data_IF_472294974037
#
_entry.id   IF_472294974037
#
_cell.length_a   1.000
_cell.length_b   1.000
_cell.length_c   1.000
_cell.angle_alpha   90.00
_cell.angle_beta   90.00
_cell.angle_gamma   90.00
#
_symmetry.space_group_name_H-M   'P 1'
#
loop_
_entity.id
_entity.type
_entity.pdbx_description
1 polymer ?
#
# COMPACT_ATOMS: atom_id res chain seq x y z
N UNK A 1 -4.40 14.65 -11.98
CA UNK A 1 -4.67 15.03 -10.79
C UNK A 1 -3.80 16.10 -9.58
N UNK A 2 -4.70 17.06 -9.25
CA UNK A 2 -3.46 18.08 -8.60
C UNK A 2 -2.88 17.58 -7.67
N UNK A 3 -1.95 17.87 -7.43
CA UNK A 3 -1.38 17.94 -5.89
C UNK A 3 -1.30 18.74 -5.11
N UNK A 4 -1.59 19.66 -5.48
CA UNK A 4 -1.97 21.00 -5.00
C UNK A 4 -2.55 20.41 -3.89
N UNK A 5 -2.92 19.40 -3.25
CA UNK A 5 -3.82 19.40 -2.21
C UNK A 5 -2.99 18.86 -1.41
N UNK A 6 -2.02 19.46 -1.26
CA UNK A 6 -1.18 19.30 0.32
C UNK A 6 -1.94 19.23 1.23
N UNK A 7 -2.92 19.89 0.89
CA UNK A 7 -3.93 20.50 2.02
C UNK A 7 -4.40 19.08 2.88
N UNK A 8 -4.17 18.58 4.05
CA UNK A 8 -4.75 17.53 4.43
C UNK A 8 -5.70 17.74 5.43
N UNK A 9 -6.76 16.66 5.42
CA UNK A 9 -7.84 17.18 6.34
C UNK A 9 -7.76 15.82 7.15
N UNK A 10 -7.03 15.99 8.30
CA UNK A 10 -7.11 15.26 9.71
C UNK A 10 -8.76 14.96 10.12
N UNK A 11 -8.61 13.71 10.27
CA UNK A 11 -9.64 13.13 11.05
C UNK A 11 -10.21 11.75 11.68
N UNK A 12 -11.10 11.96 12.75
CA UNK A 12 -11.08 10.43 13.38
C UNK A 12 -11.40 9.27 12.30
N UNK A 13 -10.62 8.44 12.17
CA UNK A 13 -11.25 7.44 10.64
C UNK A 13 -11.07 6.22 11.38
N UNK A 14 -12.02 5.09 11.15
CA UNK A 14 -11.78 3.54 11.29
C UNK A 14 -11.24 2.94 10.10
N UNK A 15 -10.17 2.56 10.35
CA UNK A 15 -9.36 1.89 8.63
C UNK A 15 -10.39 0.94 8.76
N UNK A 16 -10.85 0.15 8.88
CA UNK A 16 -11.58 -0.84 8.39
C UNK A 16 -13.03 -0.56 7.08
N UNK A 17 -13.14 1.22 7.34
CA UNK A 17 -13.91 2.05 6.48
C UNK A 17 -12.90 2.43 5.22
N UNK A 18 -11.73 2.86 5.68
CA UNK A 18 -10.52 2.81 4.68
C UNK A 18 -10.10 1.92 3.59
N UNK A 19 -10.34 0.43 4.34
CA UNK A 19 -9.69 -0.61 4.05
C UNK A 19 -10.88 -1.23 3.17
N UNK A 20 -12.33 -1.03 3.17
CA UNK A 20 -13.31 -1.61 2.46
C UNK A 20 -13.79 -1.08 1.16
N UNK A 21 -13.63 0.52 1.53
CA UNK A 21 -13.28 1.94 0.46
C UNK A 21 -12.38 1.45 -1.38
N UNK A 22 -10.83 1.19 -0.30
CA UNK A 22 -9.56 0.52 -1.26
C UNK A 22 -9.70 -0.74 -2.13
N UNK A 23 -10.64 -1.73 -1.15
CA UNK A 23 -10.95 -2.71 -1.87
C UNK A 23 -12.09 -2.96 -2.70
N UNK A 24 -12.69 -1.99 -2.62
CA UNK A 24 -14.00 -1.71 -3.52
C UNK A 24 -13.31 -1.35 -4.77
N UNK A 25 -12.42 -0.02 -4.58
CA UNK A 25 -11.76 0.41 -6.11
C UNK A 25 -11.06 -0.88 -6.45
N UNK A 26 -9.99 -1.18 -5.99
CA UNK A 26 -9.40 -1.98 -6.15
C UNK A 26 -9.99 -3.59 -7.24
N UNK A 27 -11.26 -3.89 -6.59
CA UNK A 27 -11.87 -4.61 -7.50
C UNK A 27 -12.19 -4.60 -8.69
N UNK A 28 -13.00 -3.40 -8.88
CA UNK A 28 -13.19 -2.19 -10.16
C UNK A 28 -11.68 -2.54 -11.12
N UNK A 29 -10.77 -2.65 -10.80
CA UNK A 29 -9.94 -2.35 -11.74
C UNK A 29 -9.43 -3.88 -11.72
N UNK A 30 -9.27 -4.70 -11.00
CA UNK A 30 -8.64 -5.99 -10.96
C UNK A 30 -10.44 -7.37 -10.71
N UNK A 31 -10.83 -7.31 -11.09
CA UNK A 31 -12.31 -7.85 -10.53
C UNK A 31 -11.74 -9.16 -10.25
N UNK A 32 -11.06 -10.19 -10.81
CA UNK A 32 -11.24 -11.81 -10.38
C UNK A 32 -9.83 -11.56 -10.07
N UNK A 33 -8.66 -10.53 -9.04
CA UNK A 33 -8.26 -10.77 -8.52
C UNK A 33 -8.49 -11.15 -7.01
N UNK A 34 -7.51 -12.24 -6.24
CA UNK A 34 -8.06 -12.30 -4.89
C UNK A 34 -6.95 -11.38 -3.88
N UNK A 35 -7.64 -10.99 -2.68
CA UNK A 35 -6.87 -10.68 -2.28
C UNK A 35 -7.29 -11.14 -0.59
N UNK A 36 -6.06 -11.89 -0.09
CA UNK A 36 -6.81 -12.24 1.44
C UNK A 36 -6.72 -11.16 2.56
N UNK A 37 -7.37 -11.11 2.91
CA UNK A 37 -7.53 -9.93 4.33
C UNK A 37 -7.15 -11.14 5.95
N UNK A 38 -6.63 -10.41 6.92
CA UNK A 38 -6.59 -11.01 7.83
C UNK A 38 -6.45 -9.70 8.75
N UNK A 39 -7.61 -8.98 9.19
CA UNK A 39 -8.12 -7.85 9.97
C UNK A 39 -8.03 -8.65 11.42
N UNK A 40 -7.41 -8.14 12.16
CA UNK A 40 -7.48 -7.85 13.57
C UNK A 40 -8.50 -6.53 13.72
N UNK A 41 -9.26 -6.25 14.97
CA UNK A 41 -10.00 -5.17 15.31
C UNK A 41 -9.23 -4.15 15.95
N UNK A 42 -9.00 -2.93 14.93
CA UNK A 42 -7.97 -2.20 15.51
C UNK A 42 -8.49 -0.32 15.62
N UNK A 43 -7.31 0.38 16.50
CA UNK A 43 -7.64 1.77 17.17
C UNK A 43 -8.65 2.89 15.76
N UNK A 44 -9.43 3.59 15.94
CA UNK A 44 -9.20 4.80 15.20
C UNK A 44 -8.16 5.13 15.11
N UNK A 45 -7.73 6.10 14.05
CA UNK A 45 -6.72 6.56 13.49
C UNK A 45 -6.54 7.95 13.07
N UNK A 46 -5.86 8.97 13.51
CA UNK A 46 -6.20 10.70 12.69
C UNK A 46 -5.57 10.57 11.61
N UNK A 47 -6.55 10.19 10.44
CA UNK A 47 -5.95 10.61 9.38
C UNK A 47 -6.49 11.17 8.22
N UNK A 48 -6.20 11.44 7.21
CA UNK A 48 -7.33 11.84 6.03
C UNK A 48 -7.43 10.55 5.04
N UNK A 49 -9.29 10.66 4.76
CA UNK A 49 -9.41 9.56 4.62
C UNK A 49 -9.00 9.17 3.14
N UNK A 50 -8.97 10.27 2.25
CA UNK A 50 -8.84 9.97 1.22
C UNK A 50 -7.35 9.62 0.55
N UNK A 51 -6.33 10.52 1.19
CA UNK A 51 -5.15 9.97 0.54
C UNK A 51 -4.43 8.87 1.64
N UNK A 52 -5.31 8.57 2.19
CA UNK A 52 -5.19 7.20 3.01
C UNK A 52 -5.36 5.68 2.09
N UNK A 53 -6.83 6.17 1.96
CA UNK A 53 -7.30 5.07 0.74
C UNK A 53 -6.12 5.23 -0.17
N UNK A 54 -5.45 6.45 -1.08
CA UNK A 54 -4.95 6.33 -2.25
C UNK A 54 -3.55 5.45 -1.93
N UNK A 55 -3.12 5.58 -0.57
CA UNK A 55 -1.87 5.02 -0.68
C UNK A 55 -1.93 3.63 -0.31
N UNK A 56 -3.06 3.11 0.10
CA UNK A 56 -3.14 1.41 0.07
C UNK A 56 -3.76 1.38 -0.96
N UNK A 57 -4.46 1.82 -1.68
CA UNK A 57 -4.81 1.66 -3.37
C UNK A 57 -3.48 1.15 -3.99
N UNK A 58 -2.41 2.29 -3.98
CA UNK A 58 -1.22 2.22 -4.54
C UNK A 58 -0.79 1.00 -4.29
N UNK A 59 -0.62 0.83 -2.99
CA UNK A 59 0.14 -0.59 -2.84
C UNK A 59 -0.33 -1.74 -2.97
N UNK A 60 -1.94 -1.99 -3.43
CA UNK A 60 -2.63 -3.26 -3.56
C UNK A 60 -1.96 -3.12 -4.91
N UNK A 61 -2.15 -2.35 -5.71
CA UNK A 61 -2.47 -2.54 -7.54
C UNK A 61 -0.32 -2.70 -7.66
N UNK A 62 0.04 -2.13 -7.12
CA UNK A 62 1.73 -2.90 -7.14
C UNK A 62 1.49 -4.18 -6.82
N UNK A 63 1.10 -4.39 -5.55
CA UNK A 63 1.36 -6.11 -4.91
C UNK A 63 0.78 -7.24 -6.22
N UNK A 64 -0.42 -6.44 -7.11
CA UNK A 64 -1.16 -7.38 -8.15
C UNK A 64 -0.22 -7.09 -9.18
N UNK A 65 0.26 -5.82 -9.30
CA UNK A 65 1.05 -6.03 -10.46
C UNK A 65 2.35 -7.13 -10.42
N UNK A 66 3.14 -7.15 -9.70
CA UNK A 66 4.23 -7.98 -9.47
C UNK A 66 3.90 -9.25 -9.58
N UNK A 67 2.50 -9.63 -9.20
CA UNK A 67 1.70 -11.04 -8.75
C UNK A 67 1.84 -11.75 -10.30
N UNK A 68 1.04 -10.31 -10.75
CA UNK A 68 0.61 -10.76 -12.16
C UNK A 68 2.10 -11.22 -13.01
N UNK A 69 2.98 -9.94 -13.24
CA UNK A 69 4.53 -10.43 -13.79
C UNK A 69 5.09 -11.50 -13.60
N UNK A 70 4.77 -12.16 -12.08
CA UNK A 70 5.74 -13.65 -12.03
C UNK A 70 5.25 -14.71 -12.46
N UNK A 71 3.73 -14.34 -12.70
CA UNK A 71 3.25 -15.35 -13.73
C UNK A 71 3.36 -16.88 -12.76
N UNK A 72 2.34 -16.17 -11.85
CA UNK A 72 2.34 -17.08 -10.41
C UNK A 72 1.13 -18.20 -11.53
N UNK A 73 0.21 -17.46 -11.76
CA UNK A 73 -1.14 -18.07 -11.57
C UNK A 73 -2.27 -18.47 -10.90
N UNK A 74 -2.25 -19.32 -10.61
CA UNK A 74 -3.33 -19.26 -9.63
C UNK A 74 -2.81 -19.85 -7.89
N UNK A 75 -1.25 -19.62 -8.09
CA UNK A 75 -0.38 -19.62 -6.79
C UNK A 75 -0.23 -18.05 -6.64
N UNK A 76 -1.10 -17.61 -7.34
CA UNK A 76 -0.21 -15.72 -6.73
C UNK A 76 -1.16 -15.08 -6.00
N UNK A 77 -0.81 -14.61 -4.83
CA UNK A 77 -1.23 -14.08 -3.53
C UNK A 77 -1.06 -12.76 -3.40
N UNK A 78 -2.11 -11.93 -2.76
CA UNK A 78 -1.88 -10.54 -2.21
C UNK A 78 -2.85 -10.81 -1.06
N UNK A 79 -2.13 -10.24 -0.09
CA UNK A 79 -2.53 -9.54 1.11
C UNK A 79 -2.41 -8.90 1.76
N UNK A 80 -3.37 -8.46 2.66
CA UNK A 80 -3.42 -7.39 3.23
C UNK A 80 -4.18 -7.69 4.79
N UNK A 81 -3.45 -7.33 5.72
CA UNK A 81 -3.43 -7.62 7.04
C UNK A 81 -3.41 -5.61 8.17
N UNK A 82 -4.67 -6.41 8.85
CA UNK A 82 -3.94 -5.09 9.36
C UNK A 82 -4.05 -5.38 11.23
N UNK A 83 -3.52 -4.91 12.45
CA UNK A 83 -3.19 -4.92 13.58
C UNK A 83 -2.76 -3.99 14.36
N UNK A 84 -3.07 -4.01 15.90
CA UNK A 84 -2.68 -2.48 16.01
C UNK A 84 -0.91 -3.50 17.09
N UNK A 85 -0.17 -2.07 16.83
CA UNK A 85 1.17 -2.38 17.34
C UNK A 85 0.86 -1.22 18.96
N UNK A 86 2.07 -1.31 19.65
CA UNK A 86 2.00 -0.16 20.39
C UNK A 86 1.22 1.44 20.35
N UNK A 87 2.18 1.79 19.51
CA UNK A 87 1.39 2.85 19.44
C UNK A 87 1.14 3.60 18.20
N UNK A 88 1.01 2.40 17.40
CA UNK A 88 0.55 2.23 15.64
C UNK A 88 -0.71 1.66 15.41
N UNK A 89 -0.86 1.68 14.13
CA UNK A 89 -1.96 0.84 13.74
C UNK A 89 -1.58 0.48 12.83
N UNK A 90 -0.74 -0.64 12.36
CA UNK A 90 -0.07 -1.24 11.08
C UNK A 90 -0.99 -1.62 10.02
N UNK A 91 -0.71 -1.57 8.93
CA UNK A 91 -1.15 -2.03 7.97
C UNK A 91 0.09 -2.55 6.92
N UNK A 92 -0.31 -3.49 6.74
CA UNK A 92 0.60 -4.80 5.79
C UNK A 92 0.21 -5.10 4.37
N UNK A 93 0.82 -4.48 3.46
CA UNK A 93 0.49 -5.47 1.81
C UNK A 93 1.60 -6.45 1.40
N UNK A 94 1.08 -7.42 1.30
CA UNK A 94 2.33 -8.35 0.64
C UNK A 94 1.87 -9.14 -0.14
N UNK A 95 2.73 -10.11 -1.03
CA UNK A 95 2.49 -10.60 -2.36
C UNK A 95 3.75 -11.89 -2.28
N UNK A 96 3.13 -12.32 -3.27
CA UNK A 96 4.00 -13.07 -3.61
C UNK A 96 4.88 -13.53 -5.10
N UNK A 97 4.89 -11.88 -5.67
CA UNK A 97 5.29 -11.76 -7.05
C UNK A 97 6.55 -11.63 -7.48
N UNK A 98 7.42 -10.52 -7.99
CA UNK A 98 8.47 -10.75 -8.28
C UNK A 98 9.66 -10.45 -7.42
N UNK A 99 9.31 -9.93 -6.64
CA UNK A 99 10.16 -8.98 -5.50
C UNK A 99 10.91 -8.35 -5.90
N UNK A 100 11.87 -7.56 -5.42
CA UNK A 100 13.06 -6.90 -5.38
C UNK A 100 14.23 -7.20 -5.26
N UNK A 101 15.02 -6.61 -5.84
CA UNK A 101 16.70 -6.48 -5.45
C UNK A 101 16.95 -5.63 -4.81
N UNK A 102 18.37 -5.84 -4.00
CA UNK A 102 18.44 -4.44 -3.27
C UNK A 102 18.58 -3.42 -3.57
N UNK A 103 19.24 -3.24 -4.24
CA UNK A 103 19.60 -2.13 -5.56
C UNK A 103 17.94 -1.41 -5.99
N UNK A 104 16.89 -2.59 -6.25
CA UNK A 104 16.01 -1.92 -6.61
C UNK A 104 15.35 -0.86 -5.36
N UNK A 105 14.99 -1.44 -3.90
CA UNK A 105 14.44 -1.28 -2.39
C UNK A 105 15.04 0.04 -2.66
N UNK A 106 16.76 0.43 -2.95
CA UNK A 106 16.89 1.55 -2.50
C UNK A 106 16.26 2.39 -3.31
N UNK A 107 16.12 2.58 -4.78
CA UNK A 107 15.18 3.55 -5.43
C UNK A 107 13.86 3.78 -5.75
N UNK A 108 12.81 2.82 -4.90
CA UNK A 108 11.65 2.50 -5.24
C UNK A 108 10.92 3.66 -4.81
N UNK A 109 11.34 4.83 -3.77
CA UNK A 109 10.76 6.01 -3.14
C UNK A 109 11.34 7.24 -3.90
N UNK A 110 12.05 6.72 -4.92
CA UNK A 110 12.39 8.24 -5.91
C UNK A 110 10.96 8.66 -6.95
N UNK A 111 11.25 9.82 -7.00
CA UNK A 111 10.32 10.37 -7.88
C UNK A 111 10.64 9.75 -9.27
N UNK A 112 9.35 9.41 -10.00
CA UNK A 112 9.69 8.84 -11.35
C UNK A 112 10.45 7.69 -11.41
N UNK A 113 10.61 6.69 -10.27
CA UNK A 113 11.21 5.71 -10.25
C UNK A 113 10.50 4.71 -11.04
N UNK A 114 10.45 3.78 -11.77
CA UNK A 114 9.49 2.75 -12.08
C UNK A 114 10.65 1.25 -12.87
N UNK A 115 10.22 0.16 -12.22
CA UNK A 115 10.74 -0.51 -12.63
C UNK A 115 10.14 -1.38 -13.58
N UNK A 116 8.86 -1.04 -13.97
CA UNK A 116 7.90 -1.51 -15.03
C UNK A 116 8.06 -0.09 -16.12
N UNK A 117 8.17 -0.71 -17.62
CA UNK A 117 8.37 0.00 -18.63
C UNK A 117 6.80 0.37 -18.75
N UNK A 118 5.80 1.37 -17.94
CA UNK A 118 5.02 1.29 -17.74
C UNK A 118 4.39 2.94 -18.27
N UNK A 119 2.99 3.51 -18.52
CA UNK A 119 2.74 4.44 -18.73
C UNK A 119 2.09 5.12 -17.84
N UNK A 120 1.03 4.37 -17.21
CA UNK A 120 0.13 4.21 -16.34
C UNK A 120 0.90 4.61 -14.58
N UNK A 121 2.16 3.68 -14.40
CA UNK A 121 2.68 3.97 -13.42
C UNK A 121 3.09 5.42 -12.99
N UNK A 122 3.64 5.93 -13.77
CA UNK A 122 4.50 7.38 -13.97
C UNK A 122 5.25 7.64 -13.32
N UNK A 123 5.57 6.69 -12.01
CA UNK A 123 6.66 6.54 -11.28
C UNK A 123 6.99 7.29 -9.82
N UNK A 124 5.44 7.52 -9.42
CA UNK A 124 5.70 8.16 -8.67
C UNK A 124 4.77 7.44 -7.66
N UNK A 125 3.74 5.89 -7.25
CA UNK A 125 3.34 5.27 -6.91
C UNK A 125 3.90 5.00 -5.22
N UNK A 126 4.76 4.63 -5.53
CA UNK A 126 5.56 4.74 -3.93
C UNK A 126 6.07 5.58 -3.35
N UNK A 127 6.91 6.69 -4.40
CA UNK A 127 6.83 8.11 -3.63
C UNK A 127 6.01 8.82 -3.04
N UNK A 128 4.36 8.83 -3.52
CA UNK A 128 3.38 9.24 -3.15
C UNK A 128 2.69 8.53 -1.83
N UNK A 129 2.89 7.17 -1.82
CA UNK A 129 2.65 6.22 -0.46
C UNK A 129 3.50 6.85 0.53
N UNK A 130 4.74 7.13 0.13
CA UNK A 130 5.71 7.64 1.73
C UNK A 130 5.37 8.23 2.00
N UNK A 131 4.91 9.92 1.41
CA UNK A 131 4.72 11.44 1.16
C UNK A 131 3.44 11.26 1.96
N UNK A 132 2.26 10.63 1.52
CA UNK A 132 1.10 10.41 2.64
C UNK A 132 1.31 9.67 3.73
N UNK A 133 2.43 8.79 4.08
CA UNK A 133 2.55 8.58 5.28
C UNK A 133 3.62 9.42 6.14
N UNK A 134 4.12 9.98 5.88
CA UNK A 134 4.82 10.73 6.46
C UNK A 134 4.15 12.46 6.61
N UNK A 135 2.94 12.26 6.18
CA UNK A 135 2.06 13.68 6.51
C UNK A 135 1.37 13.10 7.78
N UNK A 136 1.24 11.72 7.40
CA UNK A 136 0.62 11.60 9.13
C UNK A 136 1.11 10.59 9.64
N UNK A 137 2.34 11.59 10.06
CA UNK A 137 3.39 11.15 10.92
C UNK A 137 3.73 9.87 11.35
N UNK A 138 3.54 8.73 10.30
CA UNK A 138 3.54 7.37 10.42
C UNK A 138 5.21 7.27 9.74
N UNK A 139 5.07 5.85 9.56
CA UNK A 139 6.39 5.50 9.34
C UNK A 139 6.29 4.16 8.35
N UNK A 140 7.01 3.70 7.51
CA UNK A 140 6.82 3.03 6.45
C UNK A 140 7.84 2.10 6.10
N UNK A 141 8.01 0.70 6.20
CA UNK A 141 9.19 -0.13 5.93
C UNK A 141 8.65 -1.22 5.13
N UNK A 142 9.99 -1.47 4.09
CA UNK A 142 9.24 -2.48 3.32
C UNK A 142 10.38 -3.86 3.31
N UNK A 143 10.22 -4.88 3.27
CA UNK A 143 10.76 -5.99 3.00
C UNK A 143 10.61 -6.79 1.47
N UNK A 144 11.54 -7.36 1.51
CA UNK A 144 11.25 -7.84 -0.25
C UNK A 144 12.63 -8.92 -0.45
N UNK A 145 12.35 -10.02 -1.34
CA UNK A 145 12.91 -10.98 -1.93
C UNK A 145 13.38 -11.57 -3.11
N UNK A 146 14.19 -11.22 -4.01
CA UNK A 146 13.85 -11.33 -5.33
C UNK A 146 13.53 -12.66 -5.90
N UNK A 147 12.34 -13.00 -6.58
CA UNK A 147 11.96 -13.98 -7.16
C UNK A 147 10.58 -14.42 -6.29
N UNK A 148 10.56 -14.01 -4.89
CA UNK A 148 9.44 -14.73 -4.00
C UNK A 148 8.81 -13.31 -3.22
N UNK A 149 8.61 -12.20 -3.63
CA UNK A 149 7.45 -11.14 -3.24
C UNK A 149 8.52 -9.91 -2.42
N UNK A 150 7.20 -9.24 -2.16
CA UNK A 150 7.36 -7.80 -1.26
C UNK A 150 6.03 -7.65 -0.37
N UNK A 151 6.71 -7.13 0.92
CA UNK A 151 5.92 -6.67 2.21
C UNK A 151 6.25 -5.16 2.22
N UNK A 152 4.84 -4.37 1.99
CA UNK A 152 5.02 -2.84 2.28
C UNK A 152 4.26 -2.87 3.99
N UNK A 153 5.16 -2.21 5.01
CA UNK A 153 4.41 -2.24 6.02
C UNK A 153 3.87 -0.19 6.30
N UNK A 154 2.90 -0.25 6.61
CA UNK A 154 2.36 1.39 6.99
C UNK A 154 1.90 1.17 8.52
N UNK A 155 2.89 2.23 9.39
CA UNK A 155 2.72 2.17 10.96
C UNK A 155 1.84 3.18 10.85
N UNK A 156 0.47 3.98 10.98
CA UNK A 156 -0.08 4.95 11.41
C UNK A 156 -0.35 5.13 13.36
N UNK A 157 -0.02 6.75 13.52
CA UNK A 157 -0.40 6.69 14.94
C UNK A 157 -1.87 6.85 15.30
N UNK A 158 -1.90 5.78 16.57
CA UNK A 158 -3.44 6.06 16.87
C UNK A 158 -3.88 6.58 17.38
N UNK A 159 -5.29 7.33 16.87
CA UNK A 159 -6.02 8.29 17.59
C UNK A 159 -6.14 7.83 19.21
N UNK A 160 -6.01 8.59 20.25
CA UNK A 160 -6.59 8.24 21.66
C UNK A 160 -7.33 9.36 21.95
#
# INVERSE_FOLDING_TARGET
RSVKSNSITMMPVNIQEIIDTTLERFHNKFPDAGVRIQNEEVSMVLADKDHLCEAIYNLLINAEEAVIAAERGEDGQVCLKCRNERLYTLIEVSDNGLGMSKSQIKKIFDPFYSSKNSNYNWGMGLYYVREVVKSHLGKMRVESTEGKGSKFYILIPKYE
#
